data_IF_991712943249
#
_entry.id   IF_991712943249
#
_cell.length_a   1.000
_cell.length_b   1.000
_cell.length_c   1.000
_cell.angle_alpha   90.00
_cell.angle_beta   90.00
_cell.angle_gamma   90.00
#
_symmetry.space_group_name_H-M   'P 1'
#
loop_
_entity.id
_entity.type
_entity.pdbx_description
1 polymer ?
#
# COMPACT_ATOMS: atom_id res chain seq x y z
N UNK A 1 -11.41 10.65 10.84
CA UNK A 1 -12.77 11.42 10.16
C UNK A 1 -12.65 10.55 8.51
N UNK A 2 -13.72 9.79 7.76
CA UNK A 2 -13.36 9.27 6.89
C UNK A 2 -13.15 10.20 5.90
N UNK A 3 -12.61 10.03 4.99
CA UNK A 3 -11.74 10.89 3.82
C UNK A 3 -13.03 11.55 3.18
N UNK A 4 -13.53 12.79 3.06
CA UNK A 4 -14.47 13.13 2.76
C UNK A 4 -14.79 12.65 1.14
N UNK A 5 -15.88 12.03 0.75
CA UNK A 5 -16.22 11.81 -0.58
C UNK A 5 -15.80 12.99 -1.65
N UNK A 6 -15.90 12.82 -2.89
CA UNK A 6 -16.26 14.17 -3.75
C UNK A 6 -15.64 12.91 -5.38
N UNK A 7 -16.17 13.62 -6.28
CA UNK A 7 -15.81 13.15 -7.57
C UNK A 7 -14.42 12.76 -7.93
N UNK A 8 -14.39 11.24 -8.41
CA UNK A 8 -12.91 10.90 -8.49
C UNK A 8 -12.90 9.75 -9.57
N UNK A 9 -11.92 9.86 -10.41
CA UNK A 9 -11.39 8.81 -11.19
C UNK A 9 -10.45 8.10 -10.97
N UNK A 10 -10.77 6.62 -11.59
CA UNK A 10 -10.01 5.47 -11.16
C UNK A 10 -10.21 4.88 -12.51
N UNK A 11 -8.59 4.49 -13.02
CA UNK A 11 -8.60 3.78 -14.01
C UNK A 11 -9.56 4.21 -15.47
N UNK A 12 -9.83 5.89 -16.07
CA UNK A 12 -10.40 6.03 -16.69
C UNK A 12 -11.81 6.63 -16.60
N UNK A 13 -12.09 5.33 -15.20
CA UNK A 13 -13.48 5.80 -15.29
C UNK A 13 -14.01 6.74 -14.29
N UNK A 14 -14.70 7.80 -14.18
CA UNK A 14 -15.80 8.60 -13.22
C UNK A 14 -16.07 8.14 -12.40
N UNK A 15 -16.38 8.35 -11.09
CA UNK A 15 -16.78 8.30 -10.15
C UNK A 15 -17.82 9.26 -9.58
N UNK A 16 -18.92 9.55 -9.55
CA UNK A 16 -19.17 11.01 -8.92
C UNK A 16 -19.13 11.01 -7.08
N UNK A 17 -18.52 9.92 -6.37
CA UNK A 17 -18.67 10.01 -4.78
C UNK A 17 -17.33 9.05 -4.72
N UNK A 18 -16.44 9.39 -3.95
CA UNK A 18 -15.30 8.74 -4.07
C UNK A 18 -13.69 9.37 -3.20
N UNK A 19 -12.70 8.48 -3.06
CA UNK A 19 -11.69 9.22 -2.37
C UNK A 19 -10.24 9.30 -3.07
N UNK A 20 -10.74 8.53 -3.87
CA UNK A 20 -9.18 7.96 -5.09
C UNK A 20 -7.88 8.75 -5.23
N UNK A 21 -7.15 8.86 -4.47
CA UNK A 21 -6.06 9.79 -4.33
C UNK A 21 -6.20 10.79 -3.44
N UNK A 22 -6.90 10.78 -2.83
CA UNK A 22 -7.39 12.02 -1.80
C UNK A 22 -7.22 11.34 -0.47
N UNK A 23 -6.15 10.94 -0.17
CA UNK A 23 -5.64 9.91 0.95
C UNK A 23 -4.29 10.61 1.59
N UNK A 24 -4.28 10.51 2.87
CA UNK A 24 -2.54 11.02 3.93
C UNK A 24 -1.34 10.73 3.01
N UNK A 25 -1.51 9.47 2.01
CA UNK A 25 0.15 9.33 1.18
C UNK A 25 0.34 10.33 -0.17
N UNK A 26 -0.80 10.70 -0.66
CA UNK A 26 -0.74 10.97 -1.80
C UNK A 26 -0.18 12.47 -0.80
N UNK A 27 -1.03 13.19 -0.51
CA UNK A 27 -0.95 14.98 1.31
C UNK A 27 1.00 14.42 1.23
N UNK A 28 1.29 13.17 1.57
CA UNK A 28 2.74 13.42 1.78
C UNK A 28 3.96 13.54 0.71
N UNK A 29 3.63 13.00 0.13
CA UNK A 29 4.16 12.70 -1.48
C UNK A 29 4.11 14.20 -2.06
N UNK A 30 3.29 14.98 -2.04
CA UNK A 30 2.82 15.99 -2.81
C UNK A 30 3.50 17.04 -1.37
N UNK A 31 3.82 16.90 -0.19
CA UNK A 31 4.49 17.43 1.10
C UNK A 31 6.08 17.53 0.43
N UNK A 32 6.71 16.43 0.10
CA UNK A 32 7.89 16.33 0.32
C UNK A 32 8.60 16.78 -1.37
N UNK A 33 7.72 16.48 -2.05
CA UNK A 33 8.60 16.57 -3.77
C UNK A 33 7.68 16.73 -4.65
N UNK A 34 6.53 17.88 -4.61
CA UNK A 34 5.91 18.59 -5.25
C UNK A 34 6.23 19.62 -6.26
N UNK A 35 6.55 19.19 -7.12
CA UNK A 35 6.60 20.39 -8.47
C UNK A 35 5.53 21.47 -8.63
N UNK A 36 5.47 22.66 -8.56
CA UNK A 36 4.65 23.50 -9.05
C UNK A 36 4.34 24.15 -10.06
N UNK A 37 3.29 24.01 -11.14
CA UNK A 37 3.34 24.21 -12.56
C UNK A 37 2.52 25.35 -12.50
N UNK A 38 1.56 25.80 -11.38
CA UNK A 38 1.02 26.78 -11.70
C UNK A 38 0.18 27.34 -10.20
N UNK A 39 0.61 29.01 -10.26
CA UNK A 39 0.50 29.64 -8.85
C UNK A 39 1.23 29.25 -7.47
N UNK A 40 1.06 29.71 -6.18
CA UNK A 40 1.57 28.95 -5.12
C UNK A 40 1.93 27.45 -4.75
N UNK A 41 2.60 27.10 -4.54
CA UNK A 41 2.28 25.51 -4.01
C UNK A 41 1.31 25.48 -2.63
N UNK A 42 0.11 25.48 -2.68
CA UNK A 42 -0.77 24.76 -1.57
C UNK A 42 -0.38 23.48 -0.58
N UNK A 43 0.49 23.23 -0.99
CA UNK A 43 1.44 21.72 0.10
C UNK A 43 2.22 22.39 1.51
N UNK A 44 1.48 22.92 2.09
CA UNK A 44 1.93 23.17 3.34
C UNK A 44 0.20 23.98 4.21
N UNK A 45 -0.03 24.34 3.45
CA UNK A 45 -1.61 25.30 3.93
C UNK A 45 -2.63 23.96 3.99
N UNK A 46 -3.19 23.50 4.95
CA UNK A 46 -4.07 23.39 5.20
C UNK A 46 -4.93 21.37 5.31
N UNK A 47 -3.89 20.88 4.31
CA UNK A 47 -4.04 19.45 2.97
C UNK A 47 -3.32 18.39 4.08
N UNK A 48 -2.15 18.82 4.35
CA UNK A 48 -1.38 17.71 4.90
C UNK A 48 -1.98 17.97 7.05
N UNK A 49 -2.12 16.89 7.60
CA UNK A 49 -2.20 16.65 8.83
C UNK A 49 -1.20 16.35 9.86
N UNK A 50 -0.09 16.35 9.24
CA UNK A 50 1.04 15.27 10.35
C UNK A 50 1.24 13.80 9.96
N UNK A 51 2.07 13.81 10.57
CA UNK A 51 3.04 11.93 10.59
C UNK A 51 1.87 11.38 10.95
N UNK A 52 1.16 11.77 12.66
CA UNK A 52 0.56 10.80 12.92
C UNK A 52 -0.64 10.67 12.48
N UNK A 53 -1.06 11.28 11.25
CA UNK A 53 -2.42 11.35 10.70
C UNK A 53 -2.07 9.94 9.62
N UNK A 54 -0.79 10.20 9.28
CA UNK A 54 -0.25 9.14 8.32
C UNK A 54 -0.25 7.42 8.59
N UNK A 55 0.42 7.55 9.76
CA UNK A 55 0.72 6.48 10.44
C UNK A 55 -0.82 5.95 10.72
N UNK A 56 -1.68 6.38 11.58
CA UNK A 56 -3.23 5.91 11.74
C UNK A 56 -4.21 5.67 10.32
N UNK A 57 -4.19 6.49 9.52
CA UNK A 57 -4.31 6.00 8.23
C UNK A 57 -3.21 4.95 7.35
N UNK A 58 -2.44 4.56 7.63
CA UNK A 58 -1.63 3.12 7.26
C UNK A 58 -1.84 1.82 8.15
N UNK A 59 -1.92 2.35 9.27
CA UNK A 59 -2.79 1.14 10.13
C UNK A 59 -3.94 0.77 9.56
N UNK A 60 -4.96 1.58 10.11
CA UNK A 60 -6.14 1.43 9.44
C UNK A 60 -6.42 0.93 7.85
N UNK A 61 -5.21 0.96 6.41
CA UNK A 61 -5.23 0.93 5.23
C UNK A 61 -4.72 -0.78 5.62
N UNK A 62 -4.00 -1.01 6.33
CA UNK A 62 -3.67 -2.37 6.31
C UNK A 62 -4.71 -3.42 7.11
N UNK A 63 -5.41 -3.06 7.75
CA UNK A 63 -6.41 -3.66 8.14
C UNK A 63 -8.00 -3.58 7.47
N UNK A 64 -8.03 -3.11 6.49
CA UNK A 64 -8.94 -2.94 5.20
C UNK A 64 -8.16 -3.84 4.45
N UNK A 65 -6.89 -4.26 3.92
CA UNK A 65 -6.35 -4.95 2.90
C UNK A 65 -6.58 -6.18 3.51
N UNK A 66 -6.09 -6.39 4.54
CA UNK A 66 -6.16 -7.67 5.33
C UNK A 66 -7.33 -8.26 5.21
N UNK A 67 -8.18 -7.84 5.73
CA UNK A 67 -10.10 -7.94 5.73
C UNK A 67 -10.55 -8.42 3.84
N UNK A 68 -9.86 -7.33 2.89
CA UNK A 68 -10.25 -7.69 1.39
C UNK A 68 -9.27 -8.58 0.87
N UNK A 69 -8.07 -9.08 1.61
CA UNK A 69 -7.45 -10.23 1.09
C UNK A 69 -7.87 -11.36 1.54
N UNK A 70 -8.89 -11.48 2.90
CA UNK A 70 -9.43 -12.71 3.41
C UNK A 70 -11.02 -12.50 3.47
N UNK A 71 -11.09 -11.96 2.37
CA UNK A 71 -12.76 -12.05 2.21
C UNK A 71 -13.17 -13.20 1.48
N UNK A 72 -14.55 -13.49 1.54
CA UNK A 72 -14.59 -14.70 0.55
C UNK A 72 -14.85 -14.48 -1.11
N UNK A 73 -14.70 -13.34 -1.03
CA UNK A 73 -14.64 -12.39 -2.55
C UNK A 73 -13.06 -13.26 -3.39
N UNK A 74 -12.13 -13.12 -2.63
CA UNK A 74 -10.84 -13.24 -2.53
C UNK A 74 -10.64 -14.74 -2.62
N UNK A 75 -11.39 -15.57 -2.23
CA UNK A 75 -11.09 -17.56 -2.22
C UNK A 75 -11.12 -17.56 -3.41
N UNK A 76 -11.65 -16.48 -4.33
CA UNK A 76 -12.27 -17.33 -5.76
C UNK A 76 -11.27 -16.95 -6.89
N UNK A 77 -9.52 -16.55 -6.40
CA UNK A 77 -8.70 -16.41 -6.59
C UNK A 77 -8.73 -15.23 -8.30
N UNK A 78 -9.97 -14.52 -8.47
CA UNK A 78 -10.31 -13.65 -9.62
C UNK A 78 -9.65 -12.62 -9.32
N UNK A 79 -9.75 -12.06 -7.75
CA UNK A 79 -9.15 -10.99 -7.41
C UNK A 79 -7.65 -10.34 -7.94
N UNK A 80 -6.71 -11.73 -8.01
CA UNK A 80 -5.09 -12.32 -8.15
C UNK A 80 -5.13 -12.66 -9.11
N UNK A 81 -6.10 -12.72 -10.31
CA UNK A 81 -5.53 -13.19 -11.44
C UNK A 81 -4.52 -12.52 -12.54
N UNK A 82 -4.12 -11.00 -12.36
CA UNK A 82 -2.98 -11.05 -12.64
C UNK A 82 -2.73 -9.29 -12.22
N UNK A 83 -3.56 -8.32 -12.40
CA UNK A 83 -3.65 -6.73 -11.82
C UNK A 83 -3.39 -6.80 -10.41
N UNK A 84 -3.83 -8.07 -9.59
CA UNK A 84 -3.89 -7.90 -8.11
C UNK A 84 -3.00 -8.11 -7.39
N UNK A 85 -2.17 -8.91 -7.57
CA UNK A 85 -1.01 -9.09 -6.99
C UNK A 85 0.34 -7.79 -6.80
N UNK A 86 0.85 -7.55 -7.86
CA UNK A 86 1.45 -6.12 -7.45
C UNK A 86 0.68 -4.78 -6.50
N UNK A 87 -0.78 -4.62 -6.71
CA UNK A 87 -1.31 -3.84 -5.74
C UNK A 87 -1.43 -4.29 -4.39
N UNK A 88 -1.64 -5.32 -4.23
CA UNK A 88 -2.14 -6.28 -3.03
C UNK A 88 -0.07 -6.05 -2.17
N UNK A 89 0.59 -6.98 -2.75
CA UNK A 89 1.65 -7.05 -2.34
C UNK A 89 2.96 -6.02 -2.31
N UNK A 90 2.98 -5.18 -2.91
CA UNK A 90 3.26 -3.58 -2.97
C UNK A 90 2.89 -2.41 -2.33
N UNK A 91 1.66 -2.82 -1.90
CA UNK A 91 0.75 -1.89 -1.35
C UNK A 91 1.11 -2.60 0.11
N UNK A 92 1.08 -3.42 0.25
CA UNK A 92 1.45 -3.94 2.16
C UNK A 92 2.44 -3.60 2.38
N UNK A 93 3.41 -3.86 1.48
CA UNK A 93 5.36 -3.23 2.13
C UNK A 93 4.91 -1.62 1.99
N UNK A 94 4.20 -1.46 1.17
CA UNK A 94 4.54 0.28 1.35
C UNK A 94 3.90 1.18 2.57
N UNK A 95 2.94 0.63 3.14
CA UNK A 95 2.15 0.44 4.29
C UNK A 95 3.27 0.69 5.72
N UNK A 96 3.51 -1.18 5.73
CA UNK A 96 4.48 -1.26 6.44
C UNK A 96 6.03 -0.68 6.37
N UNK A 97 6.68 0.28 5.43
CA UNK A 97 7.30 0.83 5.41
C UNK A 97 7.19 2.12 5.88
N UNK A 98 5.71 2.61 5.20
CA UNK A 98 5.76 3.69 6.08
C UNK A 98 5.26 4.05 7.90
N UNK A 99 4.45 2.70 8.74
CA UNK A 99 4.55 2.24 9.40
C UNK A 99 5.68 2.62 10.07
N UNK A 100 6.52 1.61 9.55
CA UNK A 100 8.47 1.59 9.87
C UNK A 100 9.07 2.96 10.13
N UNK A 101 9.02 4.15 9.09
CA UNK A 101 9.84 5.33 8.93
C UNK A 101 9.07 6.20 9.10
N UNK A 102 8.30 6.55 8.93
CA UNK A 102 6.92 7.77 8.52
C UNK A 102 7.34 8.33 7.40
N UNK A 103 7.79 7.96 6.12
CA UNK A 103 8.52 8.51 4.71
C UNK A 103 7.41 7.57 3.88
N UNK A 104 6.93 8.42 2.59
CA UNK A 104 6.04 7.37 1.69
C UNK A 104 6.77 6.93 0.46
N UNK A 105 7.46 5.55 0.29
CA UNK A 105 8.41 5.33 -0.79
C UNK A 105 7.55 4.93 -2.09
N UNK A 106 8.28 4.77 -3.46
CA UNK A 106 7.58 4.59 -4.21
C UNK A 106 7.53 2.85 -4.29
N UNK A 107 6.12 2.28 -5.15
CA UNK A 107 5.88 1.25 -4.77
C UNK A 107 7.28 0.02 -5.04
N UNK A 108 7.97 0.67 -6.18
CA UNK A 108 9.33 0.14 -6.37
C UNK A 108 10.12 -0.33 -5.27
N UNK A 109 10.43 0.92 -4.67
CA UNK A 109 11.55 1.13 -3.49
C UNK A 109 10.64 0.41 -2.24
N UNK A 110 9.65 0.17 -2.18
CA UNK A 110 8.85 -0.53 -1.21
C UNK A 110 8.76 -2.03 -1.22
N UNK A 111 8.83 -2.29 -2.88
CA UNK A 111 9.15 -3.74 -2.98
C UNK A 111 10.73 -4.04 -2.43
N UNK A 112 11.34 -3.40 -2.86
CA UNK A 112 13.24 -3.64 -2.39
C UNK A 112 13.07 -3.61 -1.03
N UNK A 113 12.34 -2.42 -0.43
CA UNK A 113 12.36 -2.56 1.07
C UNK A 113 11.71 -4.32 1.77
N UNK A 114 10.66 -4.54 0.93
CA UNK A 114 10.14 -5.93 0.80
C UNK A 114 11.34 -7.60 1.51
N UNK A 115 12.11 -7.22 0.55
CA UNK A 115 12.94 -8.11 0.14
C UNK A 115 13.93 -7.61 1.34
N UNK A 116 14.59 -6.33 1.77
CA UNK A 116 15.40 -6.68 2.88
C UNK A 116 14.50 -6.89 4.02
N UNK A 117 13.19 -6.79 4.64
CA UNK A 117 12.98 -6.90 5.77
C UNK A 117 12.22 -8.27 5.89
N UNK A 118 11.49 -8.91 4.81
CA UNK A 118 11.09 -10.14 5.03
C UNK A 118 11.65 -11.08 4.55
N UNK A 119 11.57 -12.16 5.32
CA UNK A 119 12.16 -13.43 4.87
C UNK A 119 12.11 -13.94 3.56
N UNK A 120 13.31 -15.13 3.25
CA UNK A 120 13.53 -15.13 1.89
C UNK A 120 11.91 -16.36 1.47
N UNK A 121 11.32 -16.84 2.02
CA UNK A 121 10.39 -17.44 1.55
C UNK A 121 8.75 -16.27 1.18
N UNK A 122 9.57 -15.01 1.32
CA UNK A 122 8.34 -14.23 0.43
C UNK A 122 9.11 -13.59 -0.74
N UNK A 123 10.42 -14.00 -0.60
CA UNK A 123 10.93 -13.06 -2.03
C UNK A 123 10.11 -13.49 -3.48
N UNK A 124 9.64 -14.36 -3.56
CA UNK A 124 8.95 -15.32 -4.90
C UNK A 124 8.16 -14.24 -5.18
N UNK A 125 7.15 -13.89 -4.15
CA UNK A 125 5.94 -13.15 -4.45
C UNK A 125 6.19 -11.36 -4.21
N UNK A 126 7.11 -11.26 -3.86
CA UNK A 126 7.68 -9.92 -3.90
C UNK A 126 8.42 -9.37 -5.36
N UNK A 127 8.73 -10.02 -5.62
CA UNK A 127 9.91 -10.57 -7.06
C UNK A 127 8.60 -10.32 -8.02
N UNK A 128 7.67 -11.27 -7.67
CA UNK A 128 6.61 -11.21 -8.58
C UNK A 128 5.80 -9.92 -9.02
N UNK A 129 5.61 -9.59 -7.96
CA UNK A 129 4.91 -8.00 -7.59
C UNK A 129 5.94 -6.98 -8.42
N UNK A 130 6.73 -6.88 -8.37
CA UNK A 130 8.08 -6.45 -8.77
C UNK A 130 8.27 -6.26 -10.24
N UNK A 131 8.37 -7.58 -10.70
CA UNK A 131 8.45 -7.93 -12.32
C UNK A 131 6.86 -7.18 -12.26
N UNK A 132 5.77 -7.86 -12.29
CA UNK A 132 4.11 -7.18 -13.03
C UNK A 132 4.74 -5.74 -12.74
N UNK A 133 4.84 -5.30 -11.94
CA UNK A 133 5.34 -3.34 -11.93
C UNK A 133 6.35 -2.63 -12.97
N UNK A 134 7.23 -3.43 -13.32
CA UNK A 134 8.37 -3.25 -14.40
C UNK A 134 8.10 -3.64 -15.84
N UNK A 135 7.48 -4.83 -15.78
CA UNK A 135 7.28 -5.29 -17.26
C UNK A 135 6.05 -6.49 -17.00
N UNK A 136 4.95 -6.09 -17.52
CA UNK A 136 3.45 -6.82 -17.15
C UNK A 136 3.49 -7.84 -18.21
N UNK A 137 4.51 -8.06 -19.36
CA UNK A 137 4.47 -9.06 -20.64
C UNK A 137 5.72 -9.71 -20.25
N UNK A 138 6.43 -9.72 -19.29
CA UNK A 138 7.61 -10.70 -18.67
C UNK A 138 6.88 -12.26 -18.42
N UNK A 139 7.83 -13.24 -18.71
CA UNK A 139 7.42 -14.75 -18.05
C UNK A 139 7.38 -14.60 -16.52
N UNK A 140 6.17 -15.12 -16.19
CA UNK A 140 5.49 -15.40 -14.33
C UNK A 140 6.70 -16.44 -13.81
N UNK A 141 7.12 -15.63 -12.73
CA UNK A 141 8.13 -16.66 -11.34
C UNK A 141 7.47 -17.88 -10.83
N UNK A 142 6.02 -17.48 -11.39
CA UNK A 142 5.15 -18.66 -10.93
C UNK A 142 4.78 -20.10 -12.00
N UNK A 143 5.07 -21.22 -11.76
CA UNK A 143 5.35 -22.08 -13.14
C UNK A 143 3.13 -22.76 -12.89
N UNK A 144 2.80 -22.62 -12.01
CA UNK A 144 1.24 -22.67 -12.05
C UNK A 144 0.63 -21.22 -11.54
N UNK A 145 -0.36 -20.57 -11.66
CA UNK A 145 -1.09 -19.54 -11.60
C UNK A 145 -1.90 -19.41 -10.34
N UNK A 146 -2.10 -20.98 -9.72
CA UNK A 146 -2.85 -21.27 -8.83
C UNK A 146 -2.28 -20.92 -7.50
N UNK A 147 -0.39 -20.69 -7.41
CA UNK A 147 0.21 -20.80 -6.57
C UNK A 147 0.08 -19.37 -5.93
N UNK A 148 0.27 -18.85 -6.74
CA UNK A 148 0.35 -17.06 -7.23
C UNK A 148 -0.60 -16.10 -5.55
N UNK A 149 -2.17 -16.61 -5.96
CA UNK A 149 -2.22 -16.04 -5.14
C UNK A 149 -2.77 -16.30 -3.35
N UNK A 150 -2.65 -17.85 -3.46
CA UNK A 150 -2.17 -18.01 -1.72
C UNK A 150 -0.89 -17.55 -1.41
N UNK A 151 -0.26 -17.55 -2.17
CA UNK A 151 1.30 -16.86 -1.99
C UNK A 151 1.37 -15.32 -1.57
N UNK A 152 0.37 -14.60 -2.05
CA UNK A 152 0.20 -13.05 -1.83
C UNK A 152 -0.92 -12.74 -0.73
N UNK A 153 -2.16 -13.84 -0.13
CA UNK A 153 -2.69 -14.15 0.79
C UNK A 153 -1.94 -13.97 1.87
N UNK A 154 -1.20 -15.25 1.89
CA UNK A 154 -0.61 -15.44 3.09
C UNK A 154 0.82 -14.15 3.97
N UNK A 155 1.29 -13.48 2.08
CA UNK A 155 2.09 -12.59 2.75
C UNK A 155 1.25 -11.34 3.31
N UNK A 156 0.00 -10.82 2.35
CA UNK A 156 -0.98 -9.84 3.06
C UNK A 156 -0.79 -10.02 4.53
N UNK A 157 -1.33 -11.48 5.28
CA UNK A 157 -1.43 -12.07 6.56
C UNK A 157 -0.21 -11.61 7.56
N UNK A 158 0.90 -11.96 6.65
CA UNK A 158 2.00 -12.25 7.79
C UNK A 158 2.66 -10.58 7.76
N UNK A 159 2.70 -9.60 7.35
CA UNK A 159 2.77 -8.29 6.44
C UNK A 159 1.41 -7.38 7.59
N UNK A 160 1.15 -7.41 7.68
CA UNK A 160 -0.41 -7.47 8.64
C UNK A 160 0.05 -7.32 9.90
N UNK A 161 0.05 -8.60 10.10
CA UNK A 161 0.89 -9.00 11.81
C UNK A 161 2.06 -8.46 12.23
N UNK A 162 2.97 -8.46 11.14
CA UNK A 162 4.23 -7.18 11.92
C UNK A 162 3.82 -5.90 11.80
N UNK A 163 3.01 -5.09 11.07
CA UNK A 163 2.68 -4.26 10.59
C UNK A 163 1.89 -3.47 12.53
N UNK A 164 1.38 -4.39 13.07
CA UNK A 164 0.65 -3.84 14.03
C UNK A 164 2.25 -4.27 15.48
N UNK A 165 2.87 -4.63 15.07
CA UNK A 165 3.90 -5.25 16.32
C UNK A 165 5.00 -3.44 16.13
N UNK A 166 4.97 -2.88 15.35
CA UNK A 166 5.39 -1.68 15.00
C UNK A 166 5.24 -0.08 15.56
N UNK A 167 3.65 -0.75 15.98
CA UNK A 167 2.66 0.10 16.37
C UNK A 167 3.12 -0.21 17.64
N UNK A 168 3.08 -1.03 18.59
CA UNK A 168 2.80 -1.45 19.98
C UNK A 168 3.90 -1.39 20.76
N UNK A 169 5.27 -0.90 19.70
CA UNK A 169 6.85 -0.85 20.01
C UNK A 169 7.04 0.15 21.03
N UNK A 170 8.06 0.18 21.57
CA UNK A 170 8.31 0.71 22.99
C UNK A 170 8.88 2.53 22.92
N UNK A 171 8.24 3.28 21.95
CA UNK A 171 8.13 4.86 21.07
C UNK A 171 7.37 5.09 21.49
N UNK A 172 5.91 4.70 22.00
CA UNK A 172 4.19 4.93 21.88
C UNK A 172 3.93 5.87 23.41
N UNK A 173 4.80 6.88 23.16
CA UNK A 173 3.74 7.86 24.12
C UNK A 173 2.97 7.90 23.94
N UNK A 174 1.78 7.63 24.83
CA UNK A 174 0.66 7.83 25.45
C UNK A 174 0.15 9.39 25.41
N UNK A 175 -1.05 9.66 25.16
CA UNK A 175 -0.77 11.00 25.07
C UNK A 175 -1.32 11.01 27.12
N UNK A 176 -0.64 11.98 27.54
CA UNK A 176 -0.80 12.19 28.57
C UNK A 176 -1.56 13.90 28.29
#
# INVERSE_FOLDING_TARGET
MPSRTAPSVRQGRFFASGCHDRNPLTWSVLRASAVTIRGPLCAGTGLWRGTTHLERWALASVDERRRAGLGPDTADGTLLAANGVERFVLGMCRLHYVLATGVVPSKSDAGLYGLITFQPEWHRIIDEALRIRRERGAECLYATPGERGPDALAFVRLVADDARTLVVGPGGSGPG
#
